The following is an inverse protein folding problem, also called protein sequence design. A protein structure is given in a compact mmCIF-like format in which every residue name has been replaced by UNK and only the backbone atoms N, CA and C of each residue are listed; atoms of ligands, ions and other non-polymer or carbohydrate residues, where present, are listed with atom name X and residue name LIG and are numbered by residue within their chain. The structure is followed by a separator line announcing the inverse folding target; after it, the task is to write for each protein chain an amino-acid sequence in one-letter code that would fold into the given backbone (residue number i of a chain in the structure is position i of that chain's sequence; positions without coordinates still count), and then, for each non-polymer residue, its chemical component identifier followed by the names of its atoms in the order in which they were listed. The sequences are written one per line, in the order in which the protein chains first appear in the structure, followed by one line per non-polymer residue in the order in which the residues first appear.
data_IF_474519555633
#
_entry.id   IF_474519555633
#
_cell.length_a   1.000
_cell.length_b   1.000
_cell.length_c   1.000
_cell.angle_alpha   90.00
_cell.angle_beta   90.00
_cell.angle_gamma   90.00
#
_symmetry.space_group_name_H-M   'P 1'
#
loop_
_entity.id
_entity.type
_entity.pdbx_description
1 polymer ?
#
# COMPACT_ATOMS: atom_id res chain seq x y z
N UNK A 1 -31.95 58.70 -36.54
CA UNK A 1 -31.52 57.61 -35.63
C UNK A 1 -30.37 57.96 -35.29
N UNK A 2 -29.82 58.32 -34.19
CA UNK A 2 -29.50 57.79 -32.83
C UNK A 2 -28.66 56.93 -32.96
N UNK A 3 -26.88 57.26 -32.70
CA UNK A 3 -25.94 57.54 -31.47
C UNK A 3 -25.47 56.22 -31.70
N UNK A 4 -24.02 55.99 -31.24
CA UNK A 4 -22.95 56.06 -30.88
C UNK A 4 -22.43 55.27 -30.07
N UNK A 5 -21.55 54.48 -30.07
CA UNK A 5 -20.35 54.04 -29.27
C UNK A 5 -20.84 53.78 -27.67
N UNK A 6 -20.70 52.06 -27.42
CA UNK A 6 -20.77 52.03 -25.71
C UNK A 6 -19.52 52.13 -25.11
N UNK A 7 -19.33 53.05 -24.36
CA UNK A 7 -18.90 52.74 -22.87
C UNK A 7 -17.71 51.86 -22.99
N UNK A 8 -16.41 53.05 -22.82
CA UNK A 8 -15.45 52.70 -21.55
C UNK A 8 -15.84 52.64 -20.34
N UNK A 9 -15.46 51.81 -19.43
CA UNK A 9 -15.46 51.91 -18.07
C UNK A 9 -14.05 51.41 -17.55
N UNK A 10 -12.92 52.51 -17.25
CA UNK A 10 -11.76 51.95 -16.66
C UNK A 10 -12.37 51.83 -14.86
N UNK A 11 -12.18 50.67 -14.41
CA UNK A 11 -12.45 50.63 -12.68
C UNK A 11 -10.76 49.27 -12.40
N UNK A 12 -9.82 50.00 -12.26
CA UNK A 12 -8.52 49.87 -11.34
C UNK A 12 -9.24 49.78 -10.36
N UNK A 13 -8.53 48.16 -10.06
CA UNK A 13 -8.77 47.66 -8.15
C UNK A 13 -7.82 46.11 -8.05
N UNK A 14 -6.62 46.99 -7.95
CA UNK A 14 -5.41 45.71 -7.64
C UNK A 14 -6.02 44.21 -6.43
N UNK A 15 -5.74 43.10 -7.23
CA UNK A 15 -5.98 41.83 -6.58
C UNK A 15 -4.83 41.49 -6.62
N UNK A 16 -4.21 41.40 -5.68
CA UNK A 16 -3.35 40.59 -4.38
C UNK A 16 -2.73 39.56 -5.21
N UNK A 17 -1.78 39.76 -5.18
CA UNK A 17 -0.39 38.92 -5.34
C UNK A 17 -0.67 37.71 -4.13
N UNK A 18 -0.69 36.17 -4.93
CA UNK A 18 -0.23 35.28 -4.02
C UNK A 18 0.01 34.18 -5.09
N UNK A 19 1.15 34.51 -5.16
CA UNK A 19 2.10 33.41 -6.09
C UNK A 19 2.55 32.31 -5.02
N UNK A 20 1.93 31.42 -4.44
CA UNK A 20 1.93 30.12 -3.76
C UNK A 20 2.52 29.44 -4.98
N UNK A 21 4.02 29.27 -4.65
CA UNK A 21 4.66 28.75 -5.63
C UNK A 21 3.64 27.10 -4.94
N UNK A 22 3.04 26.71 -5.75
CA UNK A 22 2.80 25.12 -5.64
C UNK A 22 3.83 24.64 -6.58
N UNK A 23 5.02 23.88 -5.81
CA UNK A 23 6.37 23.50 -6.30
C UNK A 23 5.45 22.21 -7.11
N UNK A 24 5.45 21.97 -8.82
CA UNK A 24 5.06 21.10 -9.28
C UNK A 24 5.72 19.55 -9.43
N UNK A 25 6.80 20.01 -8.48
CA UNK A 25 7.83 18.67 -8.49
C UNK A 25 6.72 17.26 -7.46
N UNK A 26 5.44 17.44 -6.91
CA UNK A 26 5.30 16.12 -5.77
C UNK A 26 3.84 15.55 -6.15
N UNK A 27 3.61 15.77 -7.57
CA UNK A 27 2.58 14.75 -8.51
C UNK A 27 3.50 13.16 -8.14
N UNK A 28 4.03 13.03 -6.96
CA UNK A 28 4.35 11.44 -6.58
C UNK A 28 3.42 10.66 -7.10
N UNK A 29 2.63 10.03 -8.55
CA UNK A 29 2.38 9.06 -8.43
C UNK A 29 1.96 8.03 -7.78
N UNK A 30 1.23 7.96 -6.47
CA UNK A 30 0.83 6.68 -5.74
C UNK A 30 0.89 5.23 -6.36
N UNK A 31 2.01 4.63 -6.60
CA UNK A 31 1.92 3.26 -7.49
C UNK A 31 0.87 2.06 -7.17
N UNK A 32 -0.26 2.35 -7.24
CA UNK A 32 -1.05 0.94 -6.43
C UNK A 32 -1.16 -0.24 -7.58
N UNK A 33 -1.56 -1.19 -7.19
CA UNK A 33 -0.88 -2.87 -7.74
C UNK A 33 -2.45 -2.91 -7.24
N UNK A 34 -3.44 -3.67 -7.38
CA UNK A 34 -4.42 -4.31 -7.63
C UNK A 34 -4.96 -5.84 -7.97
N UNK A 35 -5.34 -6.82 -7.31
CA UNK A 35 -5.40 -7.68 -7.99
C UNK A 35 -6.07 -8.68 -7.25
N UNK A 36 -6.51 -10.25 -7.30
CA UNK A 36 -6.65 -11.26 -6.75
C UNK A 36 -5.79 -12.33 -6.46
N UNK A 37 -5.54 -12.82 -5.75
CA UNK A 37 -4.94 -13.98 -4.96
C UNK A 37 -5.27 -15.31 -5.96
N UNK A 38 -5.90 -15.60 -6.47
CA UNK A 38 -6.55 -16.53 -7.36
C UNK A 38 -5.05 -17.08 -8.42
N UNK A 39 -4.91 -16.00 -9.30
CA UNK A 39 -4.05 -15.67 -10.30
C UNK A 39 -2.48 -16.02 -9.51
N UNK A 40 -2.15 -15.08 -8.69
CA UNK A 40 -1.10 -14.85 -7.99
C UNK A 40 -1.02 -14.96 -6.27
N UNK A 41 -0.48 -16.39 -5.93
CA UNK A 41 -0.10 -16.01 -5.02
C UNK A 41 0.40 -15.42 -4.07
N UNK A 42 -0.09 -15.10 -2.44
CA UNK A 42 0.13 -14.54 -1.65
C UNK A 42 2.02 -14.61 -1.68
N UNK A 43 2.06 -15.59 -1.85
CA UNK A 43 3.92 -15.75 -1.89
C UNK A 43 5.05 -15.16 -3.05
N UNK A 44 4.17 -15.75 -4.03
CA UNK A 44 4.60 -15.15 -5.21
C UNK A 44 4.39 -13.52 -5.10
N UNK A 45 3.63 -12.71 -4.72
CA UNK A 45 3.34 -11.55 -4.67
C UNK A 45 4.46 -11.14 -3.24
N UNK A 46 4.79 -11.71 -2.48
CA UNK A 46 5.65 -11.19 -1.55
C UNK A 46 6.82 -11.52 -2.13
N UNK A 47 7.22 -12.44 -2.80
CA UNK A 47 8.95 -12.68 -3.09
C UNK A 47 9.15 -11.82 -4.34
N UNK A 48 8.02 -11.06 -4.90
CA UNK A 48 8.25 -10.29 -5.94
C UNK A 48 8.33 -8.67 -5.96
N UNK A 49 7.92 -8.69 -4.23
CA UNK A 49 8.09 -7.25 -3.40
C UNK A 49 9.13 -6.83 -3.06
N UNK A 50 9.75 -8.70 -2.30
CA UNK A 50 11.18 -8.79 -1.98
C UNK A 50 12.17 -8.57 -2.91
N UNK A 51 11.95 -8.87 -4.40
CA UNK A 51 13.14 -8.62 -5.35
C UNK A 51 13.39 -7.38 -5.83
N UNK A 52 12.14 -6.89 -5.69
CA UNK A 52 12.52 -5.25 -6.62
C UNK A 52 12.50 -4.35 -5.86
N UNK A 53 12.95 -4.88 -4.07
CA UNK A 53 13.24 -3.97 -2.95
C UNK A 53 11.85 -2.88 -2.45
N UNK A 54 10.76 -3.27 -3.12
CA UNK A 54 9.51 -2.21 -2.80
C UNK A 54 8.96 -1.64 -1.31
N UNK A 55 9.39 -0.77 -1.20
CA UNK A 55 8.30 -0.10 -0.38
C UNK A 55 7.28 -0.04 -0.04
N UNK A 56 6.43 -0.07 1.27
CA UNK A 56 4.78 0.30 0.94
C UNK A 56 3.91 -0.65 1.75
N UNK A 57 2.52 -0.69 1.47
CA UNK A 57 1.66 -1.47 2.32
C UNK A 57 0.67 -2.05 1.48
N UNK A 58 0.96 -3.72 1.81
CA UNK A 58 -0.06 -4.24 0.80
C UNK A 58 -1.41 -4.51 1.87
N UNK A 59 -2.57 -4.11 1.57
CA UNK A 59 -3.64 -4.84 1.96
C UNK A 59 -4.24 -5.93 1.63
N UNK A 60 -5.06 -6.53 2.58
CA UNK A 60 -5.53 -7.92 1.82
C UNK A 60 -6.56 -7.86 2.48
N UNK A 61 -7.86 -8.33 1.60
CA UNK A 61 -9.51 -8.17 1.72
C UNK A 61 -10.16 -9.19 1.26
N UNK A 62 -10.73 -10.17 2.50
CA UNK A 62 -11.63 -10.83 1.43
C UNK A 62 -13.41 -10.57 2.48
N UNK A 63 -13.89 -11.45 2.28
CA UNK A 63 -15.19 -11.45 2.81
C UNK A 63 -15.10 -11.96 4.22
N UNK A 64 -13.90 -12.34 4.66
CA UNK A 64 -14.39 -13.00 6.20
C UNK A 64 -13.25 -12.25 6.80
N UNK A 65 -12.16 -11.50 6.54
CA UNK A 65 -11.02 -10.97 7.27
C UNK A 65 -10.54 -9.70 6.49
N UNK A 66 -9.78 -9.44 7.05
CA UNK A 66 -8.93 -7.44 6.93
C UNK A 66 -8.06 -8.07 7.43
N UNK A 67 -6.50 -7.56 6.21
CA UNK A 67 -5.19 -7.84 7.12
C UNK A 67 -4.73 -6.61 6.36
N UNK A 68 -3.14 -6.31 6.55
CA UNK A 68 -2.07 -5.45 6.24
C UNK A 68 -0.94 -6.14 6.21
N UNK A 69 -0.26 -6.08 5.17
CA UNK A 69 1.71 -6.19 6.07
C UNK A 69 1.97 -5.08 5.46
N UNK A 70 3.13 -4.45 6.11
CA UNK A 70 3.88 -3.71 5.43
C UNK A 70 5.27 -3.95 5.05
N UNK A 71 6.05 -3.34 3.99
CA UNK A 71 7.03 -3.57 3.54
C UNK A 71 8.39 -2.92 3.68
N UNK A 72 9.37 -2.57 3.92
CA UNK A 72 10.34 -1.99 3.74
C UNK A 72 11.70 -2.00 2.84
N UNK A 73 11.61 -1.47 1.95
CA UNK A 73 13.35 -2.00 1.35
C UNK A 73 12.95 -3.56 0.27
N UNK A 74 11.50 -3.99 0.25
CA UNK A 74 11.68 -5.65 0.49
C UNK A 74 11.50 -6.52 1.45
N UNK A 75 11.95 -6.19 2.68
CA UNK A 75 11.47 -6.82 3.98
C UNK A 75 10.23 -6.69 4.92
N UNK A 76 9.56 -7.70 4.99
CA UNK A 76 8.29 -7.16 5.71
C UNK A 76 8.74 -6.71 7.19
N UNK A 77 8.37 -5.73 7.75
CA UNK A 77 8.23 -5.02 9.20
C UNK A 77 7.33 -4.87 9.95
N UNK A 78 6.17 -5.16 9.01
CA UNK A 78 4.84 -5.31 9.96
C UNK A 78 3.97 -6.35 9.44
N UNK A 79 2.76 -6.99 10.03
CA UNK A 79 1.77 -7.40 9.65
C UNK A 79 0.89 -7.13 11.01
N UNK A 80 -0.79 -6.97 10.41
CA UNK A 80 -1.43 -7.15 11.28
C UNK A 80 -2.41 -8.08 10.40
N UNK A 81 -3.54 -8.55 11.28
CA UNK A 81 -4.61 -9.85 11.23
C UNK A 81 -5.24 -9.86 12.37
N UNK A 82 -6.30 -8.50 11.96
CA UNK A 82 -7.39 -8.44 13.32
C UNK A 82 -6.68 -7.90 14.13
N UNK A 83 -6.03 -7.42 14.79
CA UNK A 83 -5.55 -6.47 15.60
C UNK A 83 -4.33 -6.84 16.14
N UNK A 84 -4.13 -8.56 15.86
CA UNK A 84 -2.45 -9.04 16.11
C UNK A 84 -1.50 -9.06 15.18
N UNK A 85 -0.71 -8.32 15.60
CA UNK A 85 0.72 -8.23 14.53
C UNK A 85 1.59 -8.82 14.96
N UNK A 86 2.72 -8.72 14.03
CA UNK A 86 4.18 -9.68 13.92
C UNK A 86 3.99 -11.22 13.14
N UNK A 87 5.03 -11.74 13.64
CA UNK A 87 5.40 -13.08 12.87
C UNK A 87 4.27 -13.51 12.64
N UNK A 88 3.34 -13.85 13.74
CA UNK A 88 2.18 -14.98 13.98
C UNK A 88 1.08 -14.52 13.43
N UNK A 89 0.70 -12.84 13.30
CA UNK A 89 -0.44 -12.16 12.10
C UNK A 89 -0.05 -12.70 11.15
N UNK A 90 1.30 -12.54 10.44
CA UNK A 90 1.74 -12.99 9.36
C UNK A 90 1.25 -14.37 8.54
N UNK A 91 1.76 -15.43 9.59
CA UNK A 91 1.09 -16.69 9.22
C UNK A 91 -0.46 -16.60 8.90
N UNK A 92 -1.08 -16.13 10.20
CA UNK A 92 -2.34 -16.35 9.84
C UNK A 92 -3.28 -15.94 8.94
N UNK A 93 -2.28 -14.44 7.76
CA UNK A 93 -2.45 -13.94 6.91
C UNK A 93 -2.51 -14.79 5.52
N UNK A 94 -1.48 -15.58 5.67
CA UNK A 94 -1.20 -16.31 5.01
C UNK A 94 -1.31 -17.84 4.32
N UNK A 95 -2.16 -18.44 5.77
CA UNK A 95 -3.22 -19.72 6.01
C UNK A 95 -4.21 -19.15 5.41
N UNK A 96 -5.15 -17.89 5.78
CA UNK A 96 -6.22 -17.68 5.57
C UNK A 96 -6.12 -17.28 3.94
N UNK A 97 -4.96 -16.58 3.73
CA UNK A 97 -5.44 -15.95 2.13
C UNK A 97 -4.86 -17.26 0.92
N UNK A 98 -3.89 -18.52 1.06
CA UNK A 98 -4.10 -19.73 0.83
C UNK A 98 -5.00 -20.22 0.50
N UNK A 99 -5.22 -20.33 -1.17
CA UNK A 99 -6.42 -20.98 -1.98
C UNK A 99 -7.78 -20.50 -1.74
N UNK A 100 -7.59 -19.18 -1.08
CA UNK A 100 -9.10 -18.23 -1.34
C UNK A 100 -9.06 -17.61 -2.36
N UNK A 101 -10.11 -17.91 -3.54
CA UNK A 101 -10.07 -17.59 -4.82
C UNK A 101 -10.60 -15.81 -4.51
N UNK A 102 -11.52 -15.57 -3.73
CA UNK A 102 -12.19 -14.24 -3.26
C UNK A 102 -11.07 -13.36 -3.16
N UNK A 103 -9.93 -13.58 -2.45
CA UNK A 103 -8.86 -12.67 -1.42
C UNK A 103 -8.62 -11.70 -3.02
N UNK A 104 -8.87 -10.77 -2.53
CA UNK A 104 -7.97 -9.62 -2.83
C UNK A 104 -6.49 -8.53 -1.97
N UNK A 105 -6.24 -8.12 -3.05
CA UNK A 105 -5.18 -7.40 -2.87
C UNK A 105 -5.30 -5.89 -3.29
N UNK A 106 -4.69 -5.01 -2.86
CA UNK A 106 -4.20 -3.68 -2.79
C UNK A 106 -2.67 -3.24 -2.27
N UNK A 107 -1.51 -3.01 -3.16
CA UNK A 107 -0.86 -2.82 -2.85
C UNK A 107 -0.56 -1.16 -2.98
N UNK A 108 -0.09 -0.32 -1.99
CA UNK A 108 0.26 0.97 -2.00
C UNK A 108 1.77 1.44 -1.98
N UNK A 109 2.36 1.53 -3.04
CA UNK A 109 3.51 1.76 -2.85
C UNK A 109 4.09 2.98 -2.49
N UNK A 110 5.37 3.16 -1.39
CA UNK A 110 5.78 4.47 -1.10
C UNK A 110 7.36 4.42 -1.18
N UNK A 111 7.60 5.19 -1.40
CA UNK A 111 9.41 5.50 -1.69
C UNK A 111 9.96 5.93 0.01
N UNK A 112 9.70 6.20 1.06
CA UNK A 112 10.08 5.96 2.08
C UNK A 112 9.04 5.56 2.80
N UNK A 113 8.72 5.02 4.06
CA UNK A 113 7.82 4.35 5.06
C UNK A 113 7.89 5.73 5.83
N UNK A 114 6.55 5.98 6.74
CA UNK A 114 6.23 7.13 7.61
C UNK A 114 7.13 6.49 8.57
N UNK A 115 8.30 7.07 9.17
CA UNK A 115 9.29 7.20 10.77
C UNK A 115 8.11 6.85 11.78
N UNK A 116 6.72 6.75 11.76
CA UNK A 116 5.82 6.35 13.07
C UNK A 116 5.06 4.88 12.35
N UNK A 117 5.64 4.21 11.33
CA UNK A 117 4.85 2.71 10.80
C UNK A 117 5.34 1.83 11.85
N UNK A 118 4.40 1.30 12.31
CA UNK A 118 4.83 0.12 13.64
C UNK A 118 5.80 -0.52 12.66
N UNK A 119 6.52 -1.25 13.17
CA UNK A 119 7.42 -2.08 13.52
C UNK A 119 7.46 -3.84 14.28
N UNK A 120 6.62 -4.75 13.48
CA UNK A 120 6.47 -5.82 14.81
C UNK A 120 7.55 -6.80 14.13
N UNK A 121 7.96 -6.89 12.73
CA UNK A 121 9.32 -8.16 12.21
C UNK A 121 10.39 -7.45 12.42
N UNK A 122 11.15 -7.94 12.80
CA UNK A 122 12.69 -7.58 12.86
C UNK A 122 13.86 -8.78 11.70
N UNK A 123 13.00 -10.10 11.74
CA UNK A 123 14.10 -11.41 10.97
C UNK A 123 13.71 -10.53 9.73
N UNK A 124 14.76 -11.60 9.25
CA UNK A 124 15.58 -11.38 8.01
C UNK A 124 14.32 -11.78 6.91
N UNK A 125 14.00 -11.52 5.87
CA UNK A 125 12.82 -12.19 4.80
C UNK A 125 12.66 -13.77 4.97
N UNK A 126 13.88 -14.02 4.43
CA UNK A 126 13.77 -15.85 4.24
C UNK A 126 13.77 -16.36 5.68
N UNK A 127 14.22 -16.10 6.52
CA UNK A 127 13.96 -16.96 7.76
C UNK A 127 12.37 -16.80 8.17
N UNK A 128 11.70 -15.51 8.03
CA UNK A 128 10.63 -15.43 7.85
C UNK A 128 9.76 -15.83 7.32
N UNK A 129 9.98 -16.39 6.24
CA UNK A 129 9.39 -16.87 4.92
C UNK A 129 9.27 -18.45 5.15
N UNK A 130 10.17 -18.87 5.78
CA UNK A 130 10.60 -20.68 6.15
C UNK A 130 9.96 -20.93 7.07
N UNK A 131 9.78 -19.90 8.07
CA UNK A 131 8.93 -19.99 9.74
C UNK A 131 7.51 -19.49 9.16
N UNK A 132 6.98 -19.20 8.55
CA UNK A 132 5.67 -19.06 7.56
C UNK A 132 5.50 -20.63 7.23
N UNK A 133 6.34 -21.03 5.99
CA UNK A 133 5.82 -22.12 5.53
C UNK A 133 6.06 -23.33 6.38
N UNK A 134 6.53 -23.51 7.31
CA UNK A 134 7.05 -24.65 8.35
C UNK A 134 5.20 -24.81 9.01
N UNK A 135 4.60 -23.25 9.45
CA UNK A 135 3.33 -23.07 9.96
C UNK A 135 2.47 -23.02 9.06
N UNK A 136 2.32 -23.04 7.82
CA UNK A 136 1.61 -23.51 6.88
C UNK A 136 1.68 -25.20 6.70
N UNK A 137 3.07 -26.11 6.74
CA UNK A 137 2.58 -27.04 6.48
C UNK A 137 2.24 -27.94 7.66
N UNK A 138 2.30 -27.40 8.98
CA UNK A 138 1.80 -27.84 10.34
C UNK A 138 0.17 -27.80 10.08
N UNK A 139 -0.61 -26.77 9.49
CA UNK A 139 -1.64 -26.27 9.06
C UNK A 139 -2.38 -27.45 8.43
N UNK A 140 -1.73 -27.69 7.14
CA UNK A 140 -2.04 -29.06 6.43
C UNK A 140 -2.06 -30.20 6.89
N UNK A 141 -1.45 -31.02 7.52
CA UNK A 141 -1.22 -32.10 8.05
C UNK A 141 -2.89 -32.17 9.32
N UNK A 142 -3.60 -31.44 9.06
CA UNK A 142 -4.79 -31.16 10.28
C UNK A 142 -6.16 -31.48 9.82
#
# INVERSE_FOLDING_TARGET
MLLLNDTLSDVDTKKNNNTGFADPRQNSVKQTISGTLEILTLFDLTMSLNTNKKSGKLNIHTPQFEAFIVFDKGNIVHADYYGKTGSKALAMIFIKADGNAQAQFLFEAENELSPECPVSITMPFQELLFKIAVALDHHRER
#
